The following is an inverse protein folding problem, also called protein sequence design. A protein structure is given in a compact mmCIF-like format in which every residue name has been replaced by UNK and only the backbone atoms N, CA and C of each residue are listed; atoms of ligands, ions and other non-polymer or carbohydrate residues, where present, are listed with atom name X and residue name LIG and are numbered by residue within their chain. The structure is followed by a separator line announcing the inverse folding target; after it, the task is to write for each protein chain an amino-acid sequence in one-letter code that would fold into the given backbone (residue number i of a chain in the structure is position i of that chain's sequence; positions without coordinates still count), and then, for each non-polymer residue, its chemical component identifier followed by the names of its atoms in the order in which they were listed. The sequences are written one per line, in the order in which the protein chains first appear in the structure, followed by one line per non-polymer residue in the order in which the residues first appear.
data_IF_262885031709
#
_entry.id   IF_262885031709
#
_cell.length_a   1.000
_cell.length_b   1.000
_cell.length_c   1.000
_cell.angle_alpha   90.00
_cell.angle_beta   90.00
_cell.angle_gamma   90.00
#
_symmetry.space_group_name_H-M   'P 1'
#
loop_
_entity.id
_entity.type
_entity.pdbx_description
1 polymer ?
#
# COMPACT_ATOMS: atom_id res chain seq x y z
N UNK A 1 1.45 -5.06 -10.49
CA UNK A 1 1.77 -4.28 -9.19
C UNK A 1 3.11 -4.05 -8.68
N UNK A 2 3.65 -3.15 -8.55
CA UNK A 2 5.15 -3.19 -8.21
C UNK A 2 5.35 -2.82 -7.14
N UNK A 3 5.50 -3.47 -5.85
CA UNK A 3 5.45 -3.15 -4.65
C UNK A 3 7.09 -2.66 -4.18
N UNK A 4 7.39 -1.50 -3.45
CA UNK A 4 8.51 -0.76 -3.49
C UNK A 4 8.72 -0.26 -1.72
N UNK A 5 9.74 -1.22 -0.99
CA UNK A 5 9.96 -0.73 0.27
C UNK A 5 10.68 0.68 0.69
N UNK A 6 9.78 0.81 1.95
CA UNK A 6 10.52 2.77 1.82
C UNK A 6 11.63 2.98 1.96
N UNK A 7 12.40 1.82 2.77
CA UNK A 7 13.90 2.47 3.13
C UNK A 7 14.20 1.04 2.16
N UNK A 8 14.70 0.07 2.35
CA UNK A 8 15.32 -1.41 2.36
C UNK A 8 15.40 -1.66 0.42
N UNK A 9 16.67 -1.21 0.11
CA UNK A 9 17.04 -1.54 -1.56
C UNK A 9 17.97 -3.39 -1.79
N UNK A 10 17.20 -4.03 -2.07
CA UNK A 10 17.63 -5.35 -2.77
C UNK A 10 19.36 -5.03 -3.10
N UNK A 11 20.32 -5.75 -2.38
CA UNK A 11 21.77 -5.79 -3.21
C UNK A 11 21.67 -6.23 -4.50
N UNK A 12 20.74 -7.34 -4.73
CA UNK A 12 21.45 -8.12 -6.04
C UNK A 12 20.59 -7.61 -7.23
N UNK A 13 19.07 -7.39 -6.84
CA UNK A 13 17.91 -7.35 -7.63
C UNK A 13 17.66 -5.63 -8.00
N UNK A 14 18.41 -4.68 -7.45
CA UNK A 14 18.42 -3.03 -7.74
C UNK A 14 19.00 -2.65 -8.48
N UNK A 15 18.84 -1.47 -9.42
CA UNK A 15 19.65 -0.69 -9.90
C UNK A 15 20.29 0.38 -8.97
N UNK A 16 19.40 0.42 -7.79
CA UNK A 16 19.33 1.17 -6.92
C UNK A 16 20.98 0.46 -5.81
N UNK A 17 21.40 -0.61 -6.02
CA UNK A 17 22.42 -1.30 -5.21
C UNK A 17 23.56 -0.13 -4.39
N UNK A 18 24.02 -0.84 -3.27
CA UNK A 18 25.04 0.13 -2.85
C UNK A 18 24.52 1.42 -2.88
N UNK A 19 23.40 2.29 -3.09
CA UNK A 19 23.10 3.88 -2.92
C UNK A 19 22.28 3.53 -1.06
N UNK A 20 22.79 4.60 -0.21
CA UNK A 20 22.28 4.71 0.94
C UNK A 20 21.38 5.68 0.94
N UNK A 21 20.15 5.59 1.93
CA UNK A 21 19.00 6.80 2.46
C UNK A 21 18.13 7.24 0.96
N UNK A 22 18.07 6.06 0.16
CA UNK A 22 17.06 6.26 -0.86
C UNK A 22 15.51 6.22 -0.20
N UNK A 23 14.89 7.19 -0.54
CA UNK A 23 13.33 7.24 0.26
C UNK A 23 12.06 6.78 -0.28
N UNK A 24 11.55 6.31 -0.12
CA UNK A 24 10.47 5.61 -0.63
C UNK A 24 9.85 6.25 -2.23
N UNK A 25 10.06 7.93 -1.80
CA UNK A 25 9.46 8.93 -2.77
C UNK A 25 10.56 8.70 -3.98
N UNK A 26 11.59 9.35 -3.76
CA UNK A 26 12.99 8.67 -4.36
C UNK A 26 12.46 7.42 -5.67
N UNK A 27 12.71 6.40 -5.21
CA UNK A 27 12.28 5.32 -5.72
C UNK A 27 11.06 5.08 -6.83
N UNK A 28 10.11 5.63 -6.02
CA UNK A 28 8.51 5.72 -7.21
C UNK A 28 8.84 6.93 -8.47
N UNK A 29 9.68 7.77 -7.47
CA UNK A 29 9.78 8.71 -9.02
C UNK A 29 10.84 8.69 -10.00
N UNK A 30 11.74 7.91 -9.17
CA UNK A 30 13.07 6.81 -10.50
C UNK A 30 12.18 5.96 -11.39
N UNK A 31 11.01 5.15 -11.53
CA UNK A 31 10.19 4.77 -11.81
C UNK A 31 9.27 5.27 -13.10
N UNK A 32 8.86 6.32 -12.26
CA UNK A 32 8.01 7.42 -13.32
C UNK A 32 8.55 7.97 -14.11
N UNK A 33 9.46 8.34 -13.87
CA UNK A 33 10.46 9.07 -14.66
C UNK A 33 11.33 8.28 -16.27
N UNK A 34 12.01 6.68 -15.60
CA UNK A 34 12.70 6.19 -15.97
C UNK A 34 12.42 5.01 -17.03
N UNK A 35 10.58 4.61 -16.66
CA UNK A 35 10.13 3.36 -16.93
C UNK A 35 11.00 2.01 -17.34
N UNK A 36 11.69 1.72 -16.17
CA UNK A 36 12.52 0.90 -15.97
C UNK A 36 12.17 -0.72 -16.26
N UNK A 37 12.73 -1.51 -16.88
CA UNK A 37 11.68 -3.32 -16.75
C UNK A 37 11.86 -3.59 -15.09
N UNK A 38 10.49 -3.39 -14.87
CA UNK A 38 10.43 -3.79 -13.42
C UNK A 38 9.64 -5.27 -13.50
N UNK A 39 10.02 -5.41 -12.22
CA UNK A 39 9.02 -6.97 -11.65
C UNK A 39 8.46 -6.60 -10.78
N UNK A 40 6.96 -7.20 -11.37
CA UNK A 40 5.59 -6.63 -10.37
C UNK A 40 5.22 -8.35 -10.41
N UNK A 41 3.58 -7.85 -9.49
CA UNK A 41 2.72 -9.10 -9.11
C UNK A 41 1.44 -8.75 -9.71
N UNK A 42 0.92 -9.88 -10.53
CA UNK A 42 -0.63 -9.43 -10.64
C UNK A 42 -1.20 -10.27 -9.96
N UNK A 43 -2.43 -9.45 -9.80
CA UNK A 43 -3.23 -9.44 -8.10
C UNK A 43 -4.97 -10.22 -9.00
N UNK A 44 -5.26 -10.93 -8.10
CA UNK A 44 -6.96 -11.65 -8.38
C UNK A 44 -7.70 -10.83 -7.46
N UNK A 45 -9.10 -11.30 -7.37
CA UNK A 45 -9.85 -11.51 -6.36
C UNK A 45 -9.60 -12.89 -5.33
N UNK A 46 -9.29 -12.48 -3.80
CA UNK A 46 -9.22 -13.32 -3.06
C UNK A 46 -7.93 -13.05 -2.72
N UNK A 47 -6.97 -12.95 -3.48
CA UNK A 47 -5.44 -12.53 -3.41
C UNK A 47 -5.45 -11.39 -1.92
N UNK A 48 -4.24 -12.04 -1.05
CA UNK A 48 -4.14 -11.08 0.19
C UNK A 48 -2.49 -10.42 0.21
N UNK A 49 -2.32 -10.20 1.53
CA UNK A 49 -0.98 -9.21 1.57
C UNK A 49 0.08 -9.73 1.36
N UNK A 50 0.19 -11.51 1.62
CA UNK A 50 0.95 -11.82 1.30
C UNK A 50 1.81 -11.80 -0.57
N UNK A 51 0.94 -11.53 -1.11
CA UNK A 51 1.14 -11.33 -2.77
C UNK A 51 2.49 -10.53 -2.91
N UNK A 52 2.24 -9.55 -1.59
CA UNK A 52 3.47 -8.16 -2.27
C UNK A 52 4.80 -8.52 -0.92
N UNK A 53 5.58 -8.06 -1.29
CA UNK A 53 7.04 -7.77 -0.59
C UNK A 53 7.01 -6.43 0.17
N UNK A 54 6.53 -5.29 -0.12
CA UNK A 54 6.34 -4.48 0.56
C UNK A 54 4.79 -4.06 0.62
N UNK A 55 4.42 -3.32 1.35
CA UNK A 55 2.92 -2.34 1.67
C UNK A 55 2.36 -1.13 0.85
N UNK A 56 3.78 -0.83 0.33
CA UNK A 56 3.35 0.18 -0.74
C UNK A 56 3.96 0.32 -2.41
N UNK A 57 3.64 0.71 -3.57
CA UNK A 57 4.26 1.14 -4.76
C UNK A 57 3.18 1.56 -6.12
N UNK A 58 3.28 0.84 -7.00
CA UNK A 58 2.76 1.56 -8.28
C UNK A 58 2.25 0.26 -9.04
N UNK A 59 0.77 1.01 -9.56
CA UNK A 59 -0.13 0.50 -10.18
C UNK A 59 0.66 0.64 -11.70
N UNK A 60 0.81 -0.74 -12.12
CA UNK A 60 1.58 -0.54 -13.75
C UNK A 60 0.00 -1.23 -14.60
N UNK A 61 0.23 -0.26 -15.93
CA UNK A 61 -0.62 -0.68 -17.08
C UNK A 61 0.34 -0.55 -18.28
N UNK A 62 -0.29 -1.29 -19.47
CA UNK A 62 0.31 -1.49 -20.71
C UNK A 62 1.78 -2.68 -20.19
N UNK A 63 2.51 -1.92 -20.98
CA UNK A 63 4.34 -2.47 -21.53
C UNK A 63 4.20 -3.89 -22.19
N UNK A 64 4.98 -4.33 -21.80
CA UNK A 64 5.49 -6.13 -23.09
C UNK A 64 5.96 -6.81 -21.86
N UNK A 65 5.17 -7.83 -21.56
CA UNK A 65 5.26 -9.01 -20.44
C UNK A 65 6.58 -9.57 -20.86
N UNK A 66 8.30 -10.15 -20.82
CA UNK A 66 8.82 -10.43 -20.93
C UNK A 66 9.40 -11.78 -20.24
N UNK A 67 8.90 -12.12 -19.26
CA UNK A 67 8.57 -12.86 -18.58
C UNK A 67 7.51 -13.35 -17.43
N UNK A 68 7.30 -14.59 -16.87
CA UNK A 68 6.21 -14.98 -16.12
C UNK A 68 6.64 -16.01 -15.09
N UNK A 69 6.25 -16.04 -13.85
CA UNK A 69 6.50 -17.39 -13.26
C UNK A 69 5.56 -17.20 -12.08
N UNK A 70 4.79 -18.09 -11.28
CA UNK A 70 4.01 -18.47 -10.39
C UNK A 70 4.47 -18.73 -8.93
N UNK A 71 6.02 -18.21 -8.88
CA UNK A 71 6.53 -17.51 -7.95
C UNK A 71 8.17 -16.70 -8.09
N UNK A 72 8.83 -16.40 -6.89
CA UNK A 72 9.77 -15.60 -7.11
C UNK A 72 10.65 -16.49 -8.09
N UNK A 73 11.06 -15.56 -9.39
CA UNK A 73 11.75 -16.21 -10.31
C UNK A 73 12.86 -15.84 -10.49
N UNK A 74 13.68 -15.17 -9.02
CA UNK A 74 15.15 -14.61 -8.99
C UNK A 74 15.54 -13.67 -10.04
N UNK A 75 14.46 -13.03 -10.68
CA UNK A 75 15.17 -12.03 -11.59
C UNK A 75 16.32 -10.89 -11.28
N UNK A 76 17.23 -10.97 -12.27
CA UNK A 76 18.45 -10.44 -11.72
C UNK A 76 18.70 -8.47 -12.40
N UNK A 77 18.87 -7.68 -12.39
CA UNK A 77 19.61 -6.54 -13.02
C UNK A 77 20.84 -6.03 -13.64
N UNK A 78 20.85 -5.99 -14.52
CA UNK A 78 22.36 -6.46 -15.24
C UNK A 78 22.54 -4.62 -15.02
N UNK A 79 23.86 -4.20 -15.62
CA UNK A 79 24.55 -3.03 -15.48
C UNK A 79 24.15 -2.05 -16.39
N UNK A 80 22.53 -2.28 -17.62
CA UNK A 80 22.05 -1.78 -18.20
C UNK A 80 20.65 -1.46 -17.94
N UNK A 81 20.50 -1.96 -16.86
CA UNK A 81 19.17 -1.98 -16.05
C UNK A 81 18.00 -2.50 -16.62
N UNK A 82 18.58 -3.76 -17.99
CA UNK A 82 18.10 -5.15 -18.10
C UNK A 82 17.27 -5.77 -16.96
N UNK A 83 16.31 -6.22 -16.98
CA UNK A 83 16.54 -7.87 -15.88
C UNK A 83 16.66 -9.17 -17.06
N UNK A 84 17.27 -10.04 -16.53
CA UNK A 84 17.62 -11.14 -16.97
C UNK A 84 16.66 -12.23 -15.55
N UNK A 85 16.63 -13.44 -16.24
CA UNK A 85 15.41 -14.42 -16.09
C UNK A 85 16.03 -15.73 -16.40
N UNK A 86 16.05 -16.51 -15.51
CA UNK A 86 16.66 -18.05 -15.99
C UNK A 86 15.23 -18.62 -16.27
N UNK A 87 15.08 -19.00 -17.69
CA UNK A 87 13.81 -19.50 -18.70
C UNK A 87 14.12 -20.93 -19.04
N UNK A 88 13.44 -21.58 -17.50
CA UNK A 88 12.78 -23.27 -18.03
C UNK A 88 12.51 -23.78 -19.05
N UNK A 89 12.62 -23.07 -20.35
CA UNK A 89 12.27 -23.68 -21.62
C UNK A 89 10.55 -23.60 -22.07
N UNK A 90 9.65 -22.63 -20.95
CA UNK A 90 8.67 -22.49 -21.50
C UNK A 90 8.38 -21.29 -22.04
N UNK A 91 7.70 -21.36 -23.32
CA UNK A 91 7.06 -20.48 -24.08
C UNK A 91 6.07 -19.18 -23.26
N UNK A 92 6.27 -18.01 -23.42
CA UNK A 92 5.97 -16.68 -22.54
C UNK A 92 4.65 -16.75 -22.38
N UNK A 93 3.48 -17.67 -23.63
CA UNK A 93 2.25 -17.72 -23.12
C UNK A 93 1.76 -18.90 -22.53
N UNK A 94 2.94 -19.68 -22.65
CA UNK A 94 2.32 -20.97 -21.23
C UNK A 94 3.08 -20.20 -19.80
N UNK A 95 3.65 -19.17 -19.86
CA UNK A 95 4.49 -18.78 -18.33
C UNK A 95 3.13 -18.31 -17.85
N UNK A 96 2.92 -17.26 -18.62
CA UNK A 96 1.69 -16.19 -18.32
C UNK A 96 0.38 -17.09 -18.02
N UNK A 97 -0.30 -17.85 -18.72
CA UNK A 97 -1.00 -18.78 -18.26
C UNK A 97 -0.64 -19.64 -17.34
N UNK A 98 0.09 -20.54 -16.80
CA UNK A 98 0.58 -20.39 -15.59
C UNK A 98 0.89 -20.00 -14.28
N UNK A 99 0.79 -18.81 -14.41
CA UNK A 99 1.02 -17.70 -13.56
C UNK A 99 -0.37 -17.37 -13.28
N UNK A 100 -0.95 -16.90 -13.86
CA UNK A 100 -2.24 -16.45 -14.06
C UNK A 100 -3.54 -17.41 -13.57
N UNK A 101 -3.29 -18.80 -13.82
CA UNK A 101 -4.52 -19.43 -13.73
C UNK A 101 -3.31 -20.18 -12.41
N UNK A 102 -2.50 -20.57 -11.49
CA UNK A 102 -1.90 -20.64 -10.47
C UNK A 102 -2.61 -20.32 -9.07
N UNK A 103 -3.22 -21.12 -8.02
CA UNK A 103 -3.65 -21.30 -6.71
C UNK A 103 -2.32 -21.43 -5.70
N UNK A 104 -1.67 -22.34 -6.72
CA UNK A 104 0.31 -21.85 -5.90
C UNK A 104 0.79 -20.89 -5.86
N UNK A 105 1.24 -20.58 -4.89
CA UNK A 105 2.22 -19.39 -4.23
C UNK A 105 1.77 -18.42 -3.54
N UNK A 106 2.39 -18.24 -2.68
CA UNK A 106 2.86 -16.89 -1.60
C UNK A 106 2.70 -15.47 -2.63
N UNK A 107 3.70 -15.88 -3.74
CA UNK A 107 3.85 -14.15 -4.46
C UNK A 107 4.09 -14.98 -6.19
N UNK A 108 3.50 -14.16 -7.40
CA UNK A 108 3.98 -14.19 -8.09
C UNK A 108 4.82 -13.26 -9.03
N UNK A 109 5.74 -13.42 -10.23
CA UNK A 109 6.39 -12.16 -10.73
C UNK A 109 6.13 -12.20 -11.78
N UNK A 110 6.10 -11.09 -12.50
CA UNK A 110 6.01 -10.61 -13.70
C UNK A 110 7.09 -9.82 -14.13
N UNK A 111 8.09 -9.73 -15.08
CA UNK A 111 8.66 -8.98 -15.56
C UNK A 111 7.77 -8.20 -16.93
N UNK A 112 8.06 -6.47 -16.80
CA UNK A 112 7.21 -5.93 -17.59
C UNK A 112 8.50 -4.65 -17.85
N UNK A 113 8.40 -5.20 -19.18
CA UNK A 113 9.23 -3.75 -20.15
C UNK A 113 8.55 -2.82 -20.50
N UNK A 114 9.14 -1.53 -20.29
CA UNK A 114 8.48 -0.28 -21.15
C UNK A 114 6.78 0.17 -20.48
N UNK A 115 6.65 -0.29 -19.09
CA UNK A 115 5.51 -0.29 -18.31
C UNK A 115 4.99 1.22 -18.27
N UNK A 116 3.75 1.81 -18.22
CA UNK A 116 3.17 2.95 -17.83
C UNK A 116 2.48 2.41 -16.03
N UNK A 117 2.99 4.16 -15.66
CA UNK A 117 2.54 4.10 -13.87
C UNK A 117 0.84 4.67 -14.10
N UNK A 118 -0.03 3.89 -13.73
CA UNK A 118 -1.14 4.00 -14.05
C UNK A 118 -1.88 4.56 -12.02
N UNK A 119 -1.06 4.30 -11.45
CA UNK A 119 -1.55 4.73 -9.56
C UNK A 119 -0.21 4.45 -8.90
N UNK A 120 -0.54 4.82 -8.02
CA UNK A 120 0.13 4.63 -6.85
C UNK A 120 -0.69 3.49 -5.57
N UNK A 121 -0.46 2.93 -5.06
CA UNK A 121 -1.02 1.68 -4.05
C UNK A 121 -0.61 1.64 -2.72
N UNK A 122 -1.21 1.16 -1.53
CA UNK A 122 -0.89 0.95 -0.49
C UNK A 122 -1.95 -0.17 0.03
N UNK A 123 -1.26 -1.18 0.28
CA UNK A 123 -1.87 -2.38 1.02
C UNK A 123 -2.65 -1.95 2.16
N UNK A 124 -3.88 -2.22 2.61
CA UNK A 124 -4.29 -2.24 3.99
C UNK A 124 -4.23 -2.62 4.55
N UNK A 125 -3.76 -1.75 6.06
CA UNK A 125 -3.49 -2.35 7.45
C UNK A 125 -4.60 -3.00 7.84
N UNK A 126 -5.18 -3.91 7.66
CA UNK A 126 -6.61 -4.34 8.22
C UNK A 126 -6.00 -4.64 9.77
N UNK A 127 -6.51 -3.87 10.66
CA UNK A 127 -6.09 -3.72 12.07
C UNK A 127 -6.15 -4.96 12.87
N UNK A 128 -6.44 -6.25 12.07
CA UNK A 128 -6.34 -7.78 12.24
C UNK A 128 -4.78 -8.29 12.24
N UNK A 129 -4.44 -7.51 11.12
CA UNK A 129 -3.35 -8.14 10.68
C UNK A 129 -2.19 -7.85 11.14
N UNK A 130 -1.88 -9.24 11.94
CA UNK A 130 -0.36 -8.88 12.73
C UNK A 130 1.16 -8.77 11.84
N UNK A 131 0.83 -9.78 10.80
CA UNK A 131 2.53 -9.66 9.61
C UNK A 131 2.78 -7.95 9.84
N UNK A 132 2.25 -7.03 10.11
CA UNK A 132 2.71 -5.52 9.45
C UNK A 132 4.36 -5.71 10.59
N UNK A 133 5.08 -5.44 9.48
CA UNK A 133 6.51 -4.59 10.28
C UNK A 133 6.60 -3.22 10.27
N UNK A 134 7.04 -2.63 11.25
CA UNK A 134 6.59 -0.95 11.42
C UNK A 134 7.69 -0.72 10.33
N UNK A 135 8.85 -1.15 9.90
CA UNK A 135 9.47 -0.39 9.17
C UNK A 135 9.39 -0.58 7.47
N UNK A 136 8.10 -0.98 6.93
CA UNK A 136 7.83 -1.37 5.71
C UNK A 136 6.63 -0.51 5.63
N UNK A 137 6.34 0.75 6.39
CA UNK A 137 4.85 1.64 6.69
C UNK A 137 5.25 3.04 5.44
N UNK A 138 4.56 3.10 4.39
CA UNK A 138 4.40 4.24 3.80
C UNK A 138 3.22 4.91 4.30
N UNK A 139 2.91 6.10 4.95
CA UNK A 139 1.38 7.06 5.50
C UNK A 139 0.85 6.85 3.91
N UNK A 140 -0.55 6.80 4.59
CA UNK A 140 -1.80 7.11 3.67
C UNK A 140 -1.72 8.70 2.97
N UNK A 141 -1.00 9.44 3.92
CA UNK A 141 -1.01 10.68 3.87
C UNK A 141 0.20 11.31 2.59
N UNK A 142 1.26 10.10 2.63
CA UNK A 142 2.34 10.33 1.97
C UNK A 142 2.05 10.09 0.34
N UNK A 143 1.23 8.94 0.25
CA UNK A 143 0.71 8.26 -0.81
C UNK A 143 -0.33 9.42 -1.65
N UNK A 144 -1.19 9.28 -1.06
CA UNK A 144 -1.67 10.72 -1.78
C UNK A 144 -1.44 12.20 -2.28
N UNK A 145 0.03 12.47 -1.26
CA UNK A 145 0.32 13.74 -1.83
C UNK A 145 0.92 13.61 -3.17
N UNK A 146 1.40 12.20 -3.24
CA UNK A 146 2.82 11.30 -4.17
C UNK A 146 1.64 11.35 -5.31
N UNK A 147 0.37 10.95 -5.66
CA UNK A 147 -0.68 10.88 -6.34
C UNK A 147 -1.33 12.00 -7.13
N UNK A 148 -1.24 12.83 -6.05
CA UNK A 148 -1.40 14.67 -6.27
C UNK A 148 -0.53 15.12 -7.30
N UNK A 149 0.55 15.04 -6.91
CA UNK A 149 2.01 15.35 -7.67
C UNK A 149 2.03 14.81 -9.05
N UNK A 150 1.63 13.70 -9.04
CA UNK A 150 1.77 12.88 -10.43
C UNK A 150 0.71 13.33 -11.01
N UNK A 151 -0.35 13.89 -10.66
CA UNK A 151 -1.95 13.32 -11.59
C UNK A 151 -2.13 12.02 -11.63
N UNK A 152 -2.18 11.75 -10.79
CA UNK A 152 -2.79 10.08 -10.63
C UNK A 152 -3.51 9.34 -9.51
N UNK A 153 -4.39 8.56 -9.84
CA UNK A 153 -4.91 8.15 -8.86
C UNK A 153 -4.15 6.83 -7.52
N UNK A 154 -4.68 6.87 -6.42
CA UNK A 154 -4.33 6.98 -5.25
C UNK A 154 -5.26 5.63 -5.23
N UNK A 155 -4.77 4.19 -4.86
CA UNK A 155 -5.43 3.38 -4.34
C UNK A 155 -5.24 2.81 -2.83
N UNK A 156 -6.15 1.62 -2.53
CA UNK A 156 -5.91 0.68 -1.46
C UNK A 156 -6.25 -0.41 -1.57
N UNK A 157 -5.44 -1.47 -1.92
CA UNK A 157 -5.57 -2.84 -2.45
C UNK A 157 -6.02 -3.62 -0.35
N UNK A 158 -7.48 -3.94 -1.04
CA UNK A 158 -7.90 -4.76 0.20
C UNK A 158 -8.60 -6.11 -0.24
N UNK A 159 -8.48 -7.22 0.37
CA UNK A 159 -8.75 -8.38 0.27
C UNK A 159 -9.10 -9.13 -1.46
N UNK A 160 -7.86 -8.73 -1.94
CA UNK A 160 -7.72 -9.47 -3.42
C UNK A 160 -8.20 -7.89 -4.47
N UNK A 161 -8.82 -6.78 -3.95
CA UNK A 161 -9.21 -5.67 -4.86
C UNK A 161 -8.62 -4.34 -5.01
N UNK A 162 -8.88 -3.84 -5.75
CA UNK A 162 -8.06 -2.19 -5.32
C UNK A 162 -9.50 -1.69 -5.67
N UNK A 163 -9.19 -0.80 -4.13
CA UNK A 163 -9.98 0.26 -4.22
C UNK A 163 -9.79 2.29 -4.30
N UNK A 164 -10.34 2.88 -4.88
CA UNK A 164 -9.54 4.08 -5.32
C UNK A 164 -9.80 4.76 -3.68
N UNK A 165 -8.71 5.59 -3.08
CA UNK A 165 -8.52 6.28 -2.18
C UNK A 165 -8.78 7.68 -1.84
N UNK A 166 -9.69 8.12 -1.24
CA UNK A 166 -9.98 9.48 -1.11
C UNK A 166 -9.56 9.46 0.31
N UNK A 167 -9.22 11.06 0.21
CA UNK A 167 -9.46 12.05 1.35
C UNK A 167 -10.44 12.77 2.11
N UNK A 168 -11.19 12.39 3.23
CA UNK A 168 -12.30 13.03 3.92
C UNK A 168 -12.37 13.73 4.75
N UNK A 169 -13.21 14.28 5.35
CA UNK A 169 -13.55 14.82 7.07
C UNK A 169 -15.05 13.99 7.38
N UNK A 170 -14.79 12.73 8.25
CA UNK A 170 -15.91 12.93 9.19
C UNK A 170 -16.50 13.62 10.48
N UNK A 171 -17.35 13.59 11.03
CA UNK A 171 -17.82 13.53 12.20
C UNK A 171 -18.05 12.33 13.26
N UNK A 172 -17.17 11.86 14.09
CA UNK A 172 -17.39 10.92 14.57
C UNK A 172 -17.55 11.33 16.36
N UNK A 173 -17.91 10.83 17.17
CA UNK A 173 -18.27 10.66 18.65
C UNK A 173 -17.39 9.87 19.65
N UNK A 174 -16.18 10.30 20.05
CA UNK A 174 -15.13 9.57 21.09
C UNK A 174 -15.22 9.83 22.25
N UNK A 175 -15.02 8.55 22.79
CA UNK A 175 -15.26 8.56 24.28
C UNK A 175 -14.08 8.93 24.79
N UNK A 176 -14.39 9.77 26.33
CA UNK A 176 -13.49 9.56 26.86
C UNK A 176 -12.71 8.67 27.70
N UNK A 177 -10.85 8.83 27.49
CA UNK A 177 -10.23 7.47 28.39
C UNK A 177 -9.23 8.71 28.69
N UNK A 178 -8.78 7.65 30.16
CA UNK A 178 -7.88 8.12 30.99
C UNK A 178 -6.55 7.22 30.60
N UNK A 179 -4.98 8.62 29.99
CA UNK A 179 -4.17 7.46 30.19
C UNK A 179 -3.54 7.63 31.57
N UNK A 180 -2.64 6.98 32.27
CA UNK A 180 -1.81 7.15 33.08
C UNK A 180 -0.45 6.78 32.34
N UNK A 181 0.54 8.29 32.41
CA UNK A 181 1.24 7.73 31.97
C UNK A 181 2.13 7.21 33.27
N UNK A 182 3.19 6.09 33.20
CA UNK A 182 4.11 5.56 33.70
C UNK A 182 4.45 6.10 34.90
N UNK A 183 3.96 7.32 35.53
CA UNK A 183 4.76 8.00 36.98
C UNK A 183 2.94 8.00 37.07
N UNK A 184 3.32 8.06 38.87
CA UNK A 184 1.72 8.29 39.66
C UNK A 184 1.66 9.87 39.63
N UNK A 185 0.35 10.08 39.45
CA UNK A 185 -0.20 11.39 39.10
C UNK A 185 0.09 12.08 40.34
N UNK A 186 0.70 13.33 40.07
CA UNK A 186 0.68 14.56 41.09
C UNK A 186 -0.77 14.99 40.94
N UNK A 187 -0.53 14.82 42.71
CA UNK A 187 -2.50 15.05 43.09
C UNK A 187 -2.99 16.98 41.93
N UNK A 188 -3.94 16.84 41.10
CA UNK A 188 -4.41 17.60 40.54
C UNK A 188 -4.09 17.30 39.06
N UNK A 189 -3.36 17.05 38.12
CA UNK A 189 -3.01 16.71 36.66
C UNK A 189 -3.05 15.73 36.44
N UNK A 190 -4.45 15.67 35.71
CA UNK A 190 -5.13 15.03 34.46
C UNK A 190 -4.99 15.40 33.25
N UNK A 191 -3.94 15.21 32.21
CA UNK A 191 -4.34 15.13 30.79
C UNK A 191 -5.97 14.35 30.60
N UNK A 192 -6.59 14.60 29.67
CA UNK A 192 -7.60 14.23 29.43
C UNK A 192 -7.58 13.74 28.32
N UNK A 193 -7.78 12.61 27.38
CA UNK A 193 -7.95 11.96 26.13
C UNK A 193 -9.06 11.64 25.63
N UNK A 194 -9.00 12.24 24.53
CA UNK A 194 -10.63 11.33 23.66
C UNK A 194 -9.87 10.29 22.97
N UNK A 195 -10.30 8.94 23.06
CA UNK A 195 -9.36 8.11 21.95
C UNK A 195 -10.79 6.85 20.94
N UNK A 196 -10.46 7.04 19.54
CA UNK A 196 -11.14 6.16 19.29
C UNK A 196 -11.05 4.80 19.53
N UNK A 197 -12.11 4.08 20.06
CA UNK A 197 -12.22 2.32 20.35
C UNK A 197 -11.77 1.66 19.64
N UNK A 198 -11.47 0.29 19.96
CA UNK A 198 -11.35 -0.61 18.66
C UNK A 198 -12.28 -1.26 18.14
N UNK A 199 -13.36 -0.86 18.81
CA UNK A 199 -14.56 -1.37 18.39
C UNK A 199 -15.08 -0.27 17.35
N UNK A 200 -15.00 0.74 17.89
CA UNK A 200 -15.46 2.19 16.62
C UNK A 200 -14.29 1.93 15.26
N UNK A 201 -13.02 1.80 15.62
CA UNK A 201 -11.90 1.51 14.49
C UNK A 201 -12.78 0.56 13.66
N UNK A 202 -13.13 -0.91 14.10
CA UNK A 202 -13.85 -1.68 13.47
C UNK A 202 -15.02 -1.23 12.48
N UNK A 203 -15.58 -0.33 13.08
CA UNK A 203 -17.20 -0.20 12.55
C UNK A 203 -17.12 1.16 11.06
N UNK A 204 -15.87 2.03 11.36
CA UNK A 204 -15.52 2.66 10.24
C UNK A 204 -15.24 1.78 9.64
N UNK A 205 -14.14 0.90 9.87
CA UNK A 205 -13.36 0.26 8.68
C UNK A 205 -14.69 -0.55 7.91
N UNK A 206 -15.25 -1.10 8.82
CA UNK A 206 -16.52 -2.20 7.97
C UNK A 206 -17.52 -0.94 6.88
N UNK A 207 -17.70 0.14 7.36
CA UNK A 207 -18.04 1.60 6.27
C UNK A 207 -17.03 1.72 5.21
N UNK A 208 -15.59 1.62 5.37
CA UNK A 208 -15.35 1.94 4.11
C UNK A 208 -13.83 2.64 4.54
N UNK A 209 -13.87 3.11 5.69
CA UNK A 209 -12.95 4.15 6.68
C UNK A 209 -11.83 3.95 7.26
N UNK A 210 -10.83 4.23 6.52
CA UNK A 210 -9.48 3.66 7.12
C UNK A 210 -9.09 4.90 7.79
N UNK A 211 -8.80 5.50 9.23
CA UNK A 211 -7.84 5.82 10.21
C UNK A 211 -6.83 6.22 10.13
N UNK A 212 -6.14 6.95 9.90
CA UNK A 212 -4.74 7.72 10.41
C UNK A 212 -4.56 6.90 11.75
N UNK A 213 -2.97 6.23 12.68
CA UNK A 213 -2.62 6.16 13.47
C UNK A 213 -3.53 7.03 14.54
N UNK A 214 -3.60 6.09 15.74
CA UNK A 214 -4.13 6.59 16.77
C UNK A 214 -4.23 8.50 17.04
N UNK A 215 -5.67 8.26 16.77
CA UNK A 215 -6.06 9.77 16.95
C UNK A 215 -6.13 9.64 18.60
N UNK A 216 -6.25 10.56 18.76
CA UNK A 216 -5.11 10.63 20.39
C UNK A 216 -5.97 12.79 20.75
N UNK A 217 -6.94 12.77 21.22
CA UNK A 217 -7.34 14.68 21.41
C UNK A 217 -7.32 14.93 23.20
N UNK A 218 -6.41 15.64 22.80
CA UNK A 218 -5.80 15.79 23.65
C UNK A 218 -7.01 17.49 24.52
N UNK A 219 -7.25 17.49 25.55
CA UNK A 219 -8.43 18.05 26.13
C UNK A 219 -7.54 19.02 27.20
N UNK A 220 -7.67 20.20 27.82
CA UNK A 220 -7.81 20.58 28.92
C UNK A 220 -8.74 20.62 29.78
N UNK A 221 -8.49 19.95 30.60
CA UNK A 221 -10.07 19.11 31.25
C UNK A 221 -11.19 20.17 31.69
N UNK A 222 -11.80 20.40 31.36
CA UNK A 222 -13.06 21.05 31.57
C UNK A 222 -14.28 19.75 32.53
N UNK A 223 -15.28 19.80 33.31
CA UNK A 223 -15.46 19.64 34.66
C UNK A 223 -16.73 18.31 33.91
N UNK A 224 -16.84 17.80 32.91
CA UNK A 224 -18.11 17.28 32.50
C UNK A 224 -17.46 15.69 31.67
N UNK A 225 -18.58 14.66 32.02
CA UNK A 225 -18.55 13.07 31.65
C UNK A 225 -19.32 13.07 30.02
N UNK A 226 -18.79 13.99 29.65
CA UNK A 226 -19.67 13.81 27.72
C UNK A 226 -18.76 13.79 26.78
N UNK A 227 -19.47 13.07 25.91
CA UNK A 227 -19.03 12.29 24.85
C UNK A 227 -18.93 13.88 24.15
N UNK A 228 -17.88 13.49 23.05
CA UNK A 228 -17.28 14.69 22.27
C UNK A 228 -17.57 14.69 20.81
N UNK A 229 -17.83 15.27 20.20
CA UNK A 229 -17.84 15.08 18.75
C UNK A 229 -16.66 15.48 18.27
N UNK A 230 -16.15 14.70 17.04
CA UNK A 230 -14.95 15.53 16.90
C UNK A 230 -14.67 15.03 15.38
N UNK A 231 -14.04 15.81 14.35
CA UNK A 231 -13.70 15.72 12.90
C UNK A 231 -12.74 15.35 12.97
N UNK A 232 -12.76 14.48 12.01
CA UNK A 232 -11.63 13.49 12.06
C UNK A 232 -11.41 13.58 10.51
N UNK A 233 -9.96 13.67 9.70
CA UNK A 233 -9.76 13.51 8.57
C UNK A 233 -9.20 12.13 8.31
N UNK A 234 -9.92 10.94 7.46
CA UNK A 234 -10.22 10.01 7.43
C UNK A 234 -9.84 9.80 5.63
N UNK A 235 -9.94 8.08 5.61
CA UNK A 235 -9.51 7.50 4.33
C UNK A 235 -10.48 6.81 3.69
N UNK A 236 -11.18 6.95 2.92
CA UNK A 236 -12.23 5.49 2.49
C UNK A 236 -12.18 5.22 1.24
N UNK A 237 -11.96 3.86 1.40
CA UNK A 237 -12.36 3.23 0.34
C UNK A 237 -13.68 3.65 -0.35
N UNK A 238 -13.30 4.00 -1.67
CA UNK A 238 -14.24 4.95 -2.27
C UNK A 238 -15.53 3.93 -2.99
N UNK A 239 -14.55 3.42 -4.28
CA UNK A 239 -15.06 2.93 -5.60
C UNK A 239 -14.15 1.72 -5.89
N UNK A 240 -14.00 0.85 -6.34
CA UNK A 240 -13.42 -0.43 -6.58
C UNK A 240 -13.23 -0.09 -7.92
N UNK A 241 -11.30 0.24 -8.18
CA UNK A 241 -11.10 0.19 -9.21
C UNK A 241 -11.07 -0.41 -10.70
N UNK A 242 -11.63 0.34 -11.67
CA UNK A 242 -12.10 -0.34 -12.86
C UNK A 242 -11.20 -0.70 -13.40
N UNK A 243 -10.04 -1.24 -12.79
CA UNK A 243 -8.70 -1.67 -13.78
C UNK A 243 -8.76 -2.65 -14.59
N UNK A 244 -9.92 -3.48 -15.51
CA UNK A 244 -10.23 -4.33 -15.87
C UNK A 244 -10.89 -4.33 -17.22
N UNK A 245 -11.25 -2.68 -17.34
CA UNK A 245 -11.70 -2.42 -18.66
C UNK A 245 -10.60 -2.65 -19.48
N UNK A 246 -10.58 -3.47 -20.77
CA UNK A 246 -10.29 -3.98 -21.84
C UNK A 246 -10.67 -2.71 -23.01
N UNK A 247 -10.37 -1.81 -23.23
CA UNK A 247 -9.91 -0.67 -23.90
C UNK A 247 -11.10 -1.61 -25.17
N UNK A 248 -12.22 -1.29 -25.57
CA UNK A 248 -12.75 -1.81 -26.68
C UNK A 248 -11.68 -1.21 -28.07
N UNK A 249 -11.25 -2.25 -28.29
CA UNK A 249 -10.42 -2.36 -29.45
C UNK A 249 -10.96 -1.88 -30.96
N UNK A 250 -11.60 -0.42 -30.51
CA UNK A 250 -11.77 0.55 -32.22
C UNK A 250 -10.52 1.17 -32.66
N UNK A 251 -10.37 0.49 -33.33
CA UNK A 251 -9.11 0.59 -34.92
C UNK A 251 -8.64 -0.12 -35.79
#
# INVERSE_FOLDING_TARGET
MHATHPTYIPEENSPLRGQKNVTWDQKVRIVMNTKPEISCSAIKPGDGRYMFWSHAGVVLSGGTIKYASVSDGGTQVNKEGKRTFNNNGDSLGQQVSQTFNSEYGHYNEFVVADPHVAGLFIVSSDPEDKTLHYDDIVSYDELIKMAEEFNLPAYVFYKGELYELKQEEIEVEVRRSYYYQDKEPEEGKYETYHKITSQQRKELYDQGYILNDKVVISDNASSGFENKKVRLKVFKMDKKADIYKEEDKDD
#
